data_IF_855291846511
#
_entry.id   IF_855291846511
#
_cell.length_a   1.000
_cell.length_b   1.000
_cell.length_c   1.000
_cell.angle_alpha   90.00
_cell.angle_beta   90.00
_cell.angle_gamma   90.00
#
_symmetry.space_group_name_H-M   'P 1'
#
loop_
_entity.id
_entity.type
_entity.pdbx_description
1 polymer ?
#
# COMPACT_ATOMS: atom_id res chain seq x y z
N UNK A 1 27.25 16.04 -16.57
CA UNK A 1 25.72 15.30 -15.56
C UNK A 1 25.60 16.01 -14.39
N UNK A 2 25.30 16.79 -14.37
CA UNK A 2 25.07 18.13 -13.29
C UNK A 2 24.25 17.76 -12.41
N UNK A 3 24.65 17.18 -11.23
CA UNK A 3 24.90 16.91 -10.33
C UNK A 3 23.33 16.92 -9.27
N UNK A 4 22.22 16.28 -9.60
CA UNK A 4 20.86 16.55 -9.05
C UNK A 4 20.89 16.02 -7.78
N UNK A 5 21.65 16.66 -6.75
CA UNK A 5 21.22 16.00 -5.72
C UNK A 5 19.95 15.82 -5.17
N UNK A 6 19.91 14.40 -4.97
CA UNK A 6 18.27 13.78 -4.70
C UNK A 6 18.27 14.91 -3.01
N UNK A 7 16.81 14.98 -2.63
CA UNK A 7 16.65 15.80 -1.31
C UNK A 7 16.67 13.86 -0.24
N UNK A 8 17.14 14.37 0.47
CA UNK A 8 17.26 13.54 1.47
C UNK A 8 16.20 14.17 2.90
N UNK A 9 14.90 13.43 2.89
CA UNK A 9 14.17 14.04 3.59
C UNK A 9 14.14 13.90 5.01
N UNK A 10 14.42 12.83 5.42
CA UNK A 10 14.75 12.21 6.34
C UNK A 10 16.16 13.24 7.30
N UNK A 11 16.99 13.47 6.71
CA UNK A 11 17.80 14.57 7.33
C UNK A 11 17.50 16.03 7.26
N UNK A 12 16.99 16.48 5.99
CA UNK A 12 16.84 18.00 5.68
C UNK A 12 15.23 18.47 6.48
N UNK A 13 14.21 17.44 7.02
CA UNK A 13 13.00 17.79 7.52
C UNK A 13 12.26 16.39 7.90
N UNK A 14 13.40 16.20 9.25
CA UNK A 14 13.12 15.17 9.72
C UNK A 14 11.45 15.24 10.69
N UNK A 15 11.27 16.28 10.73
CA UNK A 15 9.55 16.23 11.13
C UNK A 15 8.37 15.74 10.62
N UNK A 16 8.77 15.94 9.34
CA UNK A 16 8.25 15.64 7.84
C UNK A 16 8.22 14.23 7.21
N UNK A 17 9.76 13.61 7.77
CA UNK A 17 9.46 12.02 7.92
C UNK A 17 9.15 11.32 8.53
N UNK A 18 9.09 11.67 10.18
CA UNK A 18 8.39 11.27 11.25
C UNK A 18 7.11 11.04 11.20
N UNK A 19 6.14 12.42 10.85
CA UNK A 19 4.72 12.58 10.64
C UNK A 19 4.41 11.20 9.75
N UNK A 20 5.41 10.78 8.39
CA UNK A 20 5.25 9.88 7.59
C UNK A 20 5.33 8.59 8.09
N UNK A 21 6.15 7.96 8.67
CA UNK A 21 6.65 7.15 9.81
C UNK A 21 5.27 7.08 10.69
N UNK A 22 4.50 7.92 11.44
CA UNK A 22 3.76 7.82 12.34
C UNK A 22 2.17 7.05 11.56
N UNK A 23 1.69 8.03 10.05
CA UNK A 23 0.69 7.46 9.55
C UNK A 23 1.44 6.28 8.85
N UNK A 24 2.20 5.73 8.47
CA UNK A 24 1.99 4.64 8.08
C UNK A 24 2.24 3.30 9.57
N UNK A 25 2.52 3.56 10.75
CA UNK A 25 2.14 2.67 11.67
C UNK A 25 0.71 2.53 12.15
N UNK A 26 0.23 3.76 12.35
CA UNK A 26 -1.95 4.11 12.13
C UNK A 26 -2.00 3.08 11.32
N UNK A 27 -1.64 3.48 10.13
CA UNK A 27 -2.06 2.61 8.98
C UNK A 27 -2.05 0.63 9.62
N UNK A 28 -0.81 0.66 9.62
CA UNK A 28 -0.77 -0.98 10.08
C UNK A 28 -1.70 -1.40 11.16
N UNK A 29 -1.76 -0.35 12.35
CA UNK A 29 -2.47 -0.82 14.03
C UNK A 29 -3.84 -1.17 13.31
N UNK A 30 -4.20 0.14 12.28
CA UNK A 30 -5.93 -0.30 12.06
C UNK A 30 -6.16 -1.37 11.06
N UNK A 31 -5.16 -1.63 10.12
CA UNK A 31 -5.33 -3.17 9.59
C UNK A 31 -5.55 -4.28 10.86
N UNK A 32 -4.18 -4.17 11.68
CA UNK A 32 -4.39 -5.00 12.52
C UNK A 32 -5.91 -5.83 13.43
N UNK A 33 -6.51 -4.08 13.92
CA UNK A 33 -7.83 -4.25 14.64
C UNK A 33 -8.77 -4.71 13.98
N UNK A 34 -8.73 -4.42 12.34
CA UNK A 34 -9.85 -5.04 11.23
C UNK A 34 -9.75 -6.15 11.21
N UNK A 35 -8.55 -6.79 11.81
CA UNK A 35 -8.11 -8.83 11.34
C UNK A 35 -7.86 -8.97 10.21
N UNK A 36 -7.03 -7.80 9.34
CA UNK A 36 -6.27 -8.34 8.01
C UNK A 36 -5.33 -9.15 8.37
N UNK A 37 -5.09 -9.95 7.84
CA UNK A 37 -4.14 -10.91 7.78
C UNK A 37 -2.58 -9.84 7.09
N UNK A 38 -1.65 -9.67 7.83
CA UNK A 38 -0.66 -9.06 8.05
C UNK A 38 0.28 -9.28 6.67
N UNK A 39 0.60 -10.65 6.48
CA UNK A 39 0.70 -11.04 4.49
C UNK A 39 -0.28 -10.11 3.69
N UNK A 40 -1.53 -10.32 3.85
CA UNK A 40 -1.72 -9.55 3.07
C UNK A 40 -1.61 -7.85 3.23
N UNK A 41 -0.99 -7.54 4.26
CA UNK A 41 -1.00 -6.27 3.94
C UNK A 41 0.41 -5.57 3.19
N UNK A 42 1.32 -6.62 3.43
CA UNK A 42 2.47 -6.71 2.50
C UNK A 42 2.61 -7.05 1.37
N UNK A 43 1.69 -7.72 0.94
CA UNK A 43 1.52 -8.27 -0.21
C UNK A 43 1.16 -6.82 -1.45
N UNK A 44 -0.03 -5.85 -0.33
CA UNK A 44 -0.78 -4.87 -1.01
C UNK A 44 0.56 -3.56 -1.06
N UNK A 45 1.86 -3.72 -0.13
CA UNK A 45 3.02 -2.87 -0.25
C UNK A 45 3.85 -2.98 -1.24
N UNK A 46 3.69 -4.17 -1.42
CA UNK A 46 4.90 -4.76 -2.59
C UNK A 46 3.85 -3.99 -3.97
N UNK A 47 2.81 -4.64 -4.17
CA UNK A 47 1.74 -4.31 -5.22
C UNK A 47 1.75 -2.92 -5.50
N UNK A 48 1.65 -2.03 -4.51
CA UNK A 48 1.63 -0.66 -5.02
C UNK A 48 2.73 0.15 -5.15
N UNK A 49 4.33 -0.55 -4.47
CA UNK A 49 5.29 -0.11 -5.08
C UNK A 49 5.86 -0.34 -6.26
N UNK A 50 5.08 -1.84 -6.84
CA UNK A 50 5.49 -1.87 -8.44
C UNK A 50 4.74 -1.23 -9.30
N UNK A 51 3.64 -0.87 -8.97
CA UNK A 51 2.82 0.04 -9.82
C UNK A 51 3.20 1.10 -9.86
N UNK A 52 3.66 2.48 -8.81
CA UNK A 52 4.25 3.67 -8.13
C UNK A 52 5.79 3.29 -8.85
N UNK A 53 6.41 2.19 -9.04
CA UNK A 53 7.65 2.41 -9.68
C UNK A 53 9.02 2.72 -8.60
N UNK A 54 8.49 2.34 -7.12
CA UNK A 54 9.52 3.01 -6.04
C UNK A 54 10.09 1.72 -5.56
N UNK A 55 11.04 1.52 -6.65
CA UNK A 55 12.50 0.86 -6.39
C UNK A 55 12.67 0.36 -4.64
N UNK A 56 12.67 1.13 -4.08
CA UNK A 56 13.20 1.10 -2.49
C UNK A 56 11.99 0.54 -1.67
N UNK A 57 10.62 0.90 -1.63
CA UNK A 57 9.46 0.37 -1.09
C UNK A 57 9.88 -1.49 -1.75
N UNK A 58 9.87 -1.02 -2.93
CA UNK A 58 9.42 -2.83 -3.36
C UNK A 58 10.57 -3.81 -2.42
N UNK A 59 11.33 -3.59 -2.32
CA UNK A 59 12.91 -4.27 -1.62
C UNK A 59 13.08 -4.20 -0.92
N UNK A 60 12.36 -3.22 -0.02
CA UNK A 60 12.52 -3.26 1.46
C UNK A 60 11.03 -4.58 1.96
N UNK A 61 9.90 -3.96 1.19
CA UNK A 61 8.60 -5.03 1.11
C UNK A 61 8.65 -6.28 0.75
N UNK A 62 9.79 -6.64 -0.21
CA UNK A 62 9.90 -7.97 -0.49
C UNK A 62 10.81 -8.79 0.49
N UNK A 63 11.93 -7.82 1.03
CA UNK A 63 12.29 -8.42 1.57
C UNK A 63 11.83 -8.94 3.13
N UNK A 64 10.75 -8.50 3.65
CA UNK A 64 10.06 -8.47 4.55
C UNK A 64 8.90 -9.52 4.85
N UNK A 65 8.10 -9.64 3.52
CA UNK A 65 7.42 -10.93 3.38
C UNK A 65 7.33 -11.98 4.02
N UNK A 66 8.82 -12.81 4.02
CA UNK A 66 9.24 -14.06 4.13
C UNK A 66 9.09 -14.34 5.45
N UNK A 67 8.97 -12.98 6.34
CA UNK A 67 8.87 -13.18 7.57
C UNK A 67 7.31 -12.85 8.08
N UNK A 68 6.25 -13.09 7.07
CA UNK A 68 4.82 -13.19 7.14
C UNK A 68 4.69 -14.31 6.83
N UNK A 69 5.46 -15.57 6.08
CA UNK A 69 5.14 -16.63 5.66
C UNK A 69 4.77 -16.86 4.48
N UNK A 70 5.77 -15.73 3.55
CA UNK A 70 5.55 -15.61 2.00
C UNK A 70 6.55 -16.40 1.34
N UNK A 71 5.90 -17.26 0.44
CA UNK A 71 7.48 -17.97 -0.07
C UNK A 71 7.46 -17.26 -1.32
N UNK A 72 8.52 -17.55 -2.55
CA UNK A 72 9.55 -17.14 -3.87
C UNK A 72 8.25 -17.03 -4.63
N UNK A 73 7.39 -18.01 -4.97
CA UNK A 73 6.90 -18.36 -5.74
C UNK A 73 5.16 -17.17 -5.91
N UNK A 74 4.61 -17.30 -5.05
CA UNK A 74 3.57 -16.11 -4.89
C UNK A 74 4.43 -14.90 -5.30
N UNK A 75 5.09 -14.05 -5.19
CA UNK A 75 6.22 -12.68 -5.18
C UNK A 75 6.32 -12.79 -6.77
N UNK A 76 6.63 -13.62 -7.51
CA UNK A 76 6.85 -13.63 -8.66
C UNK A 76 6.13 -13.32 -9.76
N UNK A 77 4.85 -14.25 -9.75
CA UNK A 77 3.45 -13.81 -10.15
C UNK A 77 2.34 -13.21 -9.79
N UNK A 78 2.49 -12.13 -8.61
CA UNK A 78 2.04 -11.15 -8.02
C UNK A 78 1.41 -10.03 -8.91
N UNK A 79 2.29 -9.74 -10.01
CA UNK A 79 1.85 -8.39 -10.97
C UNK A 79 0.37 -9.58 -12.23
N UNK A 80 0.12 -10.51 -11.91
CA UNK A 80 -0.16 -11.54 -12.29
C UNK A 80 -1.26 -11.94 -12.02
N UNK A 81 -1.63 -11.34 -10.62
CA UNK A 81 -2.17 -11.91 -9.20
C UNK A 81 -3.24 -12.53 -9.81
N UNK A 82 -4.25 -11.85 -10.71
CA UNK A 82 -5.74 -11.89 -11.45
C UNK A 82 -5.74 -13.55 -12.20
N UNK A 83 -4.49 -13.68 -12.81
CA UNK A 83 -4.26 -15.17 -14.11
C UNK A 83 -3.58 -16.37 -13.16
N UNK A 84 -3.55 -16.30 -11.23
CA UNK A 84 -3.32 -17.35 -10.84
C UNK A 84 -4.16 -17.79 -9.65
N UNK A 85 -3.31 -18.62 -9.20
CA UNK A 85 -4.54 -19.54 -8.22
C UNK A 85 -3.75 -19.33 -6.21
N UNK A 86 -2.75 -19.11 -6.73
CA UNK A 86 -1.69 -18.27 -5.15
C UNK A 86 -2.19 -17.45 -4.35
N UNK A 87 -3.29 -16.49 -4.76
CA UNK A 87 -4.43 -15.33 -3.88
C UNK A 87 -5.48 -15.58 -3.76
N UNK A 88 -5.87 -16.93 -3.09
CA UNK A 88 -7.23 -17.10 -2.94
C UNK A 88 -8.11 -15.90 -1.02
N UNK A 89 -8.94 -15.73 -1.64
CA UNK A 89 -9.38 -14.55 -0.56
C UNK A 89 -10.17 -15.91 1.10
N UNK A 90 -9.79 -15.69 1.94
CA UNK A 90 -9.80 -16.10 3.32
C UNK A 90 -11.07 -16.84 3.14
N UNK A 91 -12.19 -17.14 2.38
CA UNK A 91 -13.78 -17.26 2.30
C UNK A 91 -14.37 -17.52 1.59
N UNK A 92 -14.65 -18.65 1.03
CA UNK A 92 -15.79 -19.30 0.26
C UNK A 92 -16.91 -18.82 -0.30
N UNK A 93 -17.16 -17.68 -1.06
CA UNK A 93 -17.54 -16.87 -2.09
C UNK A 93 -17.11 -15.31 -2.31
N UNK A 94 -16.19 -14.79 -1.66
CA UNK A 94 -15.47 -13.50 -1.94
C UNK A 94 -14.83 -13.42 -3.45
N UNK A 95 -14.64 -12.92 -4.06
CA UNK A 95 -14.64 -12.53 -6.04
C UNK A 95 -13.22 -12.63 -5.20
N UNK A 96 -11.94 -12.58 -6.21
CA UNK A 96 -10.65 -12.72 -6.51
C UNK A 96 -10.33 -10.86 -5.79
N UNK A 97 -9.25 -11.05 -4.98
CA UNK A 97 -9.40 -9.94 -4.11
C UNK A 97 -9.61 -8.58 -5.01
N UNK A 98 -10.28 -8.26 -4.51
CA UNK A 98 -10.90 -6.88 -5.66
C UNK A 98 -9.23 -5.54 -5.16
N UNK A 99 -8.79 -5.68 -3.94
CA UNK A 99 -8.19 -4.80 -3.72
C UNK A 99 -6.61 -5.09 -4.22
N UNK A 100 -5.94 -6.20 -4.80
CA UNK A 100 -4.68 -5.76 -5.67
C UNK A 100 -5.26 -5.34 -7.30
N UNK A 101 -6.16 -4.62 -7.58
CA UNK A 101 -6.91 -4.25 -8.56
C UNK A 101 -6.78 -3.04 -8.55
N UNK A 102 -5.44 -2.36 -7.65
CA UNK A 102 -5.14 -0.71 -8.09
C UNK A 102 -5.02 -0.24 -9.36
N UNK A 103 -4.95 -1.07 -10.37
CA UNK A 103 -4.11 -0.55 -11.55
C UNK A 103 -5.78 -0.68 -12.49
N UNK A 104 -7.08 -0.81 -12.06
CA UNK A 104 -8.19 -0.62 -12.90
C UNK A 104 -8.71 0.37 -13.28
N UNK A 105 -8.79 0.48 -14.63
CA UNK A 105 -9.54 1.82 -15.20
C UNK A 105 -10.71 2.43 -14.78
N UNK A 106 -11.35 1.21 -14.68
CA UNK A 106 -12.91 1.17 -13.66
C UNK A 106 -12.54 2.16 -12.47
N UNK A 107 -12.10 1.77 -11.40
CA UNK A 107 -11.79 2.03 -10.34
C UNK A 107 -11.46 3.81 -10.44
N UNK A 108 -10.61 3.99 -11.31
CA UNK A 108 -10.41 5.53 -11.84
C UNK A 108 -11.15 6.34 -12.04
N UNK A 109 -12.93 5.43 -12.66
CA UNK A 109 -14.04 6.31 -13.09
C UNK A 109 -15.05 6.42 -12.11
N UNK A 110 -14.76 5.70 -10.50
CA UNK A 110 -15.19 5.70 -9.56
C UNK A 110 -14.91 7.08 -8.72
N UNK A 111 -13.40 7.79 -9.04
CA UNK A 111 -12.24 8.50 -8.13
C UNK A 111 -13.48 9.79 -9.03
N UNK A 112 -14.38 10.10 -10.01
CA UNK A 112 -14.80 11.05 -10.61
C UNK A 112 -16.53 11.19 -10.21
N UNK A 113 -16.58 10.65 -9.28
CA UNK A 113 -17.93 10.85 -8.51
C UNK A 113 -17.61 10.95 -7.42
N UNK A 114 -17.99 12.17 -6.66
CA UNK A 114 -18.18 12.66 -5.53
C UNK A 114 -17.31 12.69 -4.28
N UNK A 115 -16.14 13.72 -4.93
CA UNK A 115 -16.16 14.73 -3.25
C UNK A 115 -16.79 16.07 -3.69
N UNK A 116 -17.63 15.97 -2.88
CA UNK A 116 -18.28 17.52 -2.75
C UNK A 116 -16.77 18.75 -3.31
N UNK A 117 -17.27 19.75 -3.93
CA UNK A 117 -16.19 20.78 -4.04
C UNK A 117 -16.00 21.76 -2.96
N UNK A 118 -17.14 21.30 -1.91
CA UNK A 118 -16.90 21.98 -0.79
C UNK A 118 -17.77 20.73 0.35
N UNK A 119 -16.35 20.62 1.02
CA UNK A 119 -16.66 20.22 2.89
C UNK A 119 -15.74 20.95 3.41
N UNK A 120 -16.34 21.63 4.49
CA UNK A 120 -15.78 22.70 5.74
C UNK A 120 -15.16 21.57 6.32
N UNK A 121 -13.92 22.26 6.10
CA UNK A 121 -12.94 21.26 6.88
C UNK A 121 -13.42 22.15 8.13
N UNK A 122 -13.31 20.84 9.42
CA UNK A 122 -14.06 21.18 10.59
C UNK A 122 -12.27 20.58 11.27
N UNK A 123 -11.50 21.34 11.38
CA UNK A 123 -10.87 20.89 12.34
C UNK A 123 -10.77 20.31 13.98
N UNK A 124 -11.56 19.27 14.30
CA UNK A 124 -11.15 19.00 15.67
C UNK A 124 -10.15 19.44 16.22
N UNK A 125 -10.05 20.22 16.82
CA UNK A 125 -9.26 20.59 17.76
C UNK A 125 -9.58 19.39 19.11
N UNK A 126 -7.97 18.64 19.53
CA UNK A 126 -8.14 18.08 20.52
C UNK A 126 -8.25 18.46 21.85
N UNK A 127 -9.24 18.16 22.53
CA UNK A 127 -9.60 19.01 23.88
C UNK A 127 -8.06 18.30 24.63
#
# INVERSE_FOLDING_TARGET
MTGNSRVDIGKQHPACYKALLTLSTTAEESAAAAGLDPLLVELIKIRVSRINGYAFCLRMHTRASPKKGENSDPLAVLPLWAETGYFTAPSAGMPKPSFLRLDDPEHHRLRRLRVPRHLPIEMQQPA
#
